data_IF_318279900285
#
_entry.id   IF_318279900285
#
_cell.length_a   1.000
_cell.length_b   1.000
_cell.length_c   1.000
_cell.angle_alpha   90.00
_cell.angle_beta   90.00
_cell.angle_gamma   90.00
#
_symmetry.space_group_name_H-M   'P 1'
#
loop_
_entity.id
_entity.type
_entity.pdbx_description
1 polymer ?
#
# COMPACT_ATOMS: atom_id res chain seq x y z
N UNK A 1 22.25 -23.08 -10.18
CA UNK A 1 20.55 -23.38 -10.11
C UNK A 1 19.78 -23.58 -11.54
N UNK A 2 19.45 -24.77 -11.48
CA UNK A 2 18.40 -25.34 -12.91
C UNK A 2 16.80 -25.18 -12.40
N UNK A 3 15.85 -24.96 -13.26
CA UNK A 3 14.36 -24.60 -12.99
C UNK A 3 13.84 -26.10 -13.95
N UNK A 4 13.17 -26.63 -13.46
CA UNK A 4 12.72 -27.80 -13.69
C UNK A 4 10.99 -27.31 -13.36
N UNK A 5 10.35 -26.86 -14.27
CA UNK A 5 8.93 -26.68 -13.91
C UNK A 5 8.33 -25.42 -13.18
N UNK A 6 9.71 -24.43 -13.15
CA UNK A 6 9.56 -23.14 -12.48
C UNK A 6 9.57 -23.19 -11.16
N UNK A 7 9.93 -24.18 -10.37
CA UNK A 7 10.35 -24.12 -9.09
C UNK A 7 11.44 -24.21 -8.91
N UNK A 8 12.54 -23.20 -8.14
CA UNK A 8 13.58 -23.05 -7.47
C UNK A 8 13.72 -24.03 -7.05
N UNK A 9 14.73 -25.28 -7.28
CA UNK A 9 15.29 -26.44 -6.94
C UNK A 9 16.50 -26.30 -5.90
N UNK A 10 16.60 -26.23 -4.79
CA UNK A 10 17.77 -26.10 -4.00
C UNK A 10 18.94 -26.78 -5.38
N UNK A 11 19.95 -25.89 -5.13
CA UNK A 11 21.64 -26.55 -5.61
C UNK A 11 21.54 -28.23 -5.31
N UNK A 12 21.52 -29.33 -6.39
CA UNK A 12 21.30 -30.55 -5.52
C UNK A 12 23.03 -31.10 -5.29
N UNK A 13 24.11 -29.86 -5.23
CA UNK A 13 25.38 -29.95 -4.91
C UNK A 13 25.46 -29.82 -3.97
N UNK A 14 25.94 -30.96 -3.34
CA UNK A 14 26.43 -30.58 -1.27
C UNK A 14 28.13 -30.40 -1.39
N UNK A 15 28.67 -29.80 -0.77
CA UNK A 15 30.32 -29.86 -0.62
C UNK A 15 30.44 -29.72 1.12
N UNK A 16 31.48 -30.81 0.57
CA UNK A 16 32.15 -31.21 2.26
C UNK A 16 33.74 -30.67 2.30
N UNK A 17 34.40 -30.41 3.05
CA UNK A 17 35.85 -30.50 3.61
C UNK A 17 36.48 -31.59 3.71
N UNK A 18 37.04 -31.61 2.79
CA UNK A 18 37.88 -33.00 2.76
C UNK A 18 38.94 -33.53 4.37
N UNK A 19 39.24 -32.53 4.65
CA UNK A 19 40.00 -33.06 6.25
C UNK A 19 38.82 -32.86 7.33
N UNK A 20 37.71 -32.56 7.44
CA UNK A 20 37.01 -32.36 8.55
C UNK A 20 36.29 -33.62 8.42
N UNK A 21 37.27 -34.48 9.48
CA UNK A 21 36.45 -36.27 9.62
C UNK A 21 34.95 -36.17 10.29
N UNK A 22 34.58 -35.39 10.53
CA UNK A 22 32.91 -35.37 11.01
C UNK A 22 32.23 -34.92 9.96
N UNK A 23 32.49 -34.78 8.31
CA UNK A 23 31.68 -34.21 7.44
C UNK A 23 30.60 -33.05 7.19
N UNK A 24 31.36 -31.57 7.99
CA UNK A 24 30.03 -31.10 8.61
C UNK A 24 30.18 -30.50 7.16
N UNK A 25 28.96 -29.84 7.25
CA UNK A 25 28.56 -28.94 5.92
C UNK A 25 29.56 -27.92 5.87
N UNK A 26 29.73 -27.33 4.51
CA UNK A 26 30.32 -26.06 4.51
C UNK A 26 29.44 -25.29 4.52
N UNK A 27 29.69 -24.05 4.98
CA UNK A 27 28.87 -22.68 5.81
C UNK A 27 28.99 -22.25 4.59
N UNK A 28 30.08 -21.83 3.54
CA UNK A 28 30.20 -21.11 2.50
C UNK A 28 29.61 -22.11 1.32
N UNK A 29 28.36 -21.09 0.57
CA UNK A 29 28.38 -21.45 -0.37
C UNK A 29 29.46 -20.27 -1.38
N UNK A 30 29.94 -22.09 -2.18
CA UNK A 30 30.74 -20.23 -3.03
C UNK A 30 29.68 -19.76 -3.86
N UNK A 31 29.88 -18.77 -4.44
CA UNK A 31 29.02 -17.77 -5.49
C UNK A 31 29.52 -18.45 -6.73
N UNK A 32 29.43 -19.74 -7.33
CA UNK A 32 30.03 -19.90 -8.45
C UNK A 32 29.42 -19.07 -10.24
N UNK A 33 30.47 -18.43 -10.46
CA UNK A 33 29.70 -17.26 -11.81
C UNK A 33 31.03 -17.03 -12.93
N UNK A 34 31.36 -18.53 -13.52
CA UNK A 34 32.67 -18.69 -14.29
C UNK A 34 33.21 -19.70 -14.49
N UNK A 35 33.80 -19.89 -15.73
CA UNK A 35 34.64 -21.17 -15.85
C UNK A 35 36.13 -20.94 -15.51
N UNK A 36 36.51 -22.44 -14.47
CA UNK A 36 37.38 -22.48 -13.95
C UNK A 36 39.02 -22.14 -14.29
N UNK A 37 39.35 -21.87 -13.67
CA UNK A 37 41.14 -22.04 -13.32
C UNK A 37 41.16 -22.77 -12.17
N UNK A 38 42.13 -23.73 -11.51
CA UNK A 38 41.72 -24.77 -10.03
C UNK A 38 42.67 -23.95 -9.36
N UNK A 39 43.36 -22.81 -9.87
CA UNK A 39 44.06 -22.13 -8.91
C UNK A 39 43.00 -20.63 -7.89
N UNK A 40 41.87 -20.90 -8.90
CA UNK A 40 40.90 -19.88 -7.82
C UNK A 40 40.10 -20.52 -6.97
N UNK A 41 40.02 -21.67 -6.67
CA UNK A 41 40.16 -22.49 -5.72
C UNK A 41 40.96 -22.32 -4.40
N UNK A 42 41.91 -21.89 -4.60
CA UNK A 42 43.14 -21.43 -3.34
C UNK A 42 42.94 -20.38 -2.21
N UNK A 43 41.89 -20.44 -1.70
CA UNK A 43 41.85 -19.26 -0.57
C UNK A 43 42.81 -19.61 0.91
N UNK A 44 43.60 -19.05 0.84
CA UNK A 44 45.20 -19.45 1.93
C UNK A 44 44.96 -19.96 2.79
N UNK A 45 43.72 -20.13 3.39
CA UNK A 45 42.98 -21.24 4.70
C UNK A 45 41.94 -21.93 4.53
N UNK A 46 41.61 -22.13 3.15
CA UNK A 46 40.24 -23.30 2.86
C UNK A 46 41.27 -24.56 1.64
N UNK A 47 40.80 -25.45 3.05
CA UNK A 47 41.19 -27.01 2.58
C UNK A 47 40.00 -27.20 1.30
N UNK A 48 40.76 -28.11 -0.02
CA UNK A 48 40.44 -28.71 -1.09
C UNK A 48 39.22 -28.94 -0.62
N UNK A 49 37.54 -28.58 -1.62
CA UNK A 49 36.36 -28.87 -1.14
C UNK A 49 35.82 -29.91 -2.13
N UNK A 50 35.36 -30.55 -1.89
CA UNK A 50 34.94 -31.99 -2.99
C UNK A 50 33.16 -31.54 -2.52
N UNK A 51 33.16 -32.36 -4.04
CA UNK A 51 31.64 -31.71 -4.45
C UNK A 51 31.28 -33.15 -3.99
N UNK A 52 30.48 -33.59 -3.35
CA UNK A 52 29.74 -35.15 -3.25
C UNK A 52 28.29 -34.87 -3.61
N UNK A 53 27.83 -36.23 -3.90
CA UNK A 53 26.38 -36.35 -4.06
C UNK A 53 25.33 -36.15 -5.36
N UNK A 54 26.53 -35.55 -6.47
CA UNK A 54 25.72 -35.26 -7.31
C UNK A 54 26.24 -36.54 -8.84
N UNK A 55 25.61 -36.83 -8.92
CA UNK A 55 26.12 -38.25 -10.43
C UNK A 55 25.60 -37.08 -11.96
N UNK A 56 26.76 -37.35 -12.20
CA UNK A 56 26.83 -36.64 -14.07
C UNK A 56 26.66 -37.62 -14.80
N UNK A 57 26.11 -37.23 -16.21
CA UNK A 57 25.92 -38.36 -17.22
C UNK A 57 27.02 -37.82 -18.03
N UNK A 58 27.37 -38.82 -18.81
CA UNK A 58 28.61 -38.90 -19.62
C UNK A 58 27.91 -37.95 -21.14
N UNK A 59 27.67 -37.06 -21.58
CA UNK A 59 27.40 -35.83 -22.35
C UNK A 59 27.66 -36.85 -24.19
N UNK A 60 28.01 -37.91 -24.14
CA UNK A 60 28.14 -38.45 -25.17
C UNK A 60 26.66 -39.66 -25.46
N UNK A 61 25.76 -39.79 -26.05
CA UNK A 61 24.75 -39.97 -26.22
C UNK A 61 24.61 -41.78 -26.03
N UNK A 62 25.67 -42.14 -26.95
CA UNK A 62 25.90 -43.49 -26.81
C UNK A 62 26.61 -43.90 -25.36
N UNK A 63 26.90 -43.48 -24.54
CA UNK A 63 27.52 -43.81 -23.12
C UNK A 63 26.61 -43.30 -22.00
N UNK A 64 26.32 -45.21 -21.67
CA UNK A 64 25.09 -45.33 -20.81
C UNK A 64 25.60 -44.86 -19.35
N UNK A 65 26.84 -44.70 -19.05
CA UNK A 65 27.07 -43.96 -17.34
C UNK A 65 26.39 -42.70 -16.94
N UNK A 66 25.62 -43.44 -15.71
CA UNK A 66 24.76 -42.23 -14.88
C UNK A 66 25.18 -41.70 -14.39
N UNK A 67 26.26 -42.12 -13.36
CA UNK A 67 27.14 -41.45 -11.85
C UNK A 67 28.20 -41.47 -11.96
N UNK A 68 28.76 -40.41 -12.83
CA UNK A 68 30.17 -40.20 -12.83
C UNK A 68 30.35 -38.88 -11.59
N UNK A 69 31.43 -39.10 -11.25
CA UNK A 69 32.07 -38.27 -10.06
C UNK A 69 32.47 -36.94 -10.93
N UNK A 70 32.37 -35.70 -10.05
CA UNK A 70 32.69 -34.67 -10.85
C UNK A 70 33.96 -34.94 -11.63
N UNK A 71 34.93 -34.54 -11.11
CA UNK A 71 36.17 -35.69 -11.62
C UNK A 71 36.49 -36.67 -13.52
N UNK A 72 35.42 -37.31 -13.06
CA UNK A 72 34.98 -37.69 -14.42
C UNK A 72 34.48 -37.38 -15.34
N UNK A 73 33.09 -36.91 -14.83
CA UNK A 73 32.36 -36.24 -15.62
C UNK A 73 33.73 -34.92 -16.00
N UNK A 74 34.34 -34.18 -15.45
CA UNK A 74 35.20 -33.06 -16.23
C UNK A 74 36.20 -33.26 -17.36
N UNK A 75 37.19 -34.79 -16.54
CA UNK A 75 38.19 -34.82 -16.98
C UNK A 75 37.60 -36.08 -18.24
N UNK A 76 36.09 -36.22 -18.40
CA UNK A 76 35.61 -36.67 -19.66
C UNK A 76 36.11 -38.34 -19.91
N UNK A 77 36.46 -38.82 -18.16
CA UNK A 77 37.04 -40.12 -18.13
C UNK A 77 35.84 -41.49 -18.10
N UNK A 78 34.81 -40.84 -18.65
CA UNK A 78 33.73 -42.44 -18.63
C UNK A 78 33.89 -42.77 -19.93
N UNK A 79 34.06 -43.29 -20.89
CA UNK A 79 34.35 -43.73 -21.86
C UNK A 79 35.60 -42.90 -22.99
N UNK A 80 36.15 -43.85 -23.85
CA UNK A 80 37.26 -43.57 -24.77
C UNK A 80 36.68 -42.37 -26.01
N UNK A 81 35.73 -42.30 -26.10
CA UNK A 81 34.43 -41.46 -26.70
C UNK A 81 34.51 -39.94 -25.98
N UNK A 82 34.88 -40.06 -24.89
CA UNK A 82 34.67 -38.82 -24.28
C UNK A 82 35.95 -38.54 -23.47
N UNK A 83 37.01 -39.18 -23.26
CA UNK A 83 38.50 -38.46 -23.69
C UNK A 83 38.75 -38.12 -24.52
N UNK A 84 38.72 -38.49 -25.74
CA UNK A 84 38.88 -38.19 -27.39
C UNK A 84 38.46 -36.91 -27.79
N UNK A 85 37.46 -36.46 -27.02
CA UNK A 85 37.18 -34.74 -27.06
C UNK A 85 37.55 -33.88 -26.64
N UNK A 86 38.50 -34.13 -25.71
CA UNK A 86 39.31 -33.55 -24.67
C UNK A 86 41.11 -34.03 -24.99
N UNK A 87 41.11 -34.67 -25.74
CA UNK A 87 42.20 -35.12 -26.76
C UNK A 87 42.12 -33.17 -27.49
N UNK A 88 42.75 -32.36 -26.87
CA UNK A 88 43.30 -31.19 -27.67
C UNK A 88 44.00 -32.38 -28.42
N UNK A 89 43.55 -32.30 -29.48
CA UNK A 89 44.62 -32.64 -30.37
C UNK A 89 45.86 -31.99 -30.67
N UNK A 90 46.66 -33.76 -30.21
CA UNK A 90 48.24 -33.54 -30.44
C UNK A 90 48.58 -31.65 -31.13
N UNK A 91 49.53 -30.90 -30.21
CA UNK A 91 49.35 -29.55 -30.56
C UNK A 91 49.84 -29.23 -31.86
N UNK A 92 50.39 -30.52 -32.77
CA UNK A 92 50.13 -30.46 -34.23
C UNK A 92 48.81 -30.40 -35.80
N UNK A 93 47.31 -30.62 -34.91
CA UNK A 93 46.54 -30.87 -35.56
C UNK A 93 45.80 -29.18 -35.14
N UNK A 94 46.64 -28.14 -34.60
CA UNK A 94 45.79 -26.78 -34.36
C UNK A 94 46.90 -26.35 -35.64
N UNK A 95 45.65 -26.07 -36.57
CA UNK A 95 46.38 -25.44 -38.04
C UNK A 95 47.13 -24.01 -37.07
N UNK A 96 48.18 -23.63 -36.84
CA UNK A 96 48.74 -22.75 -36.64
C UNK A 96 48.59 -20.98 -36.88
N UNK A 97 47.72 -21.01 -38.11
CA UNK A 97 46.95 -19.91 -38.65
C UNK A 97 45.51 -19.60 -37.98
N UNK A 98 44.78 -20.79 -37.26
CA UNK A 98 43.64 -20.30 -36.22
C UNK A 98 44.01 -20.05 -35.54
N UNK A 99 44.49 -18.85 -34.48
CA UNK A 99 45.06 -17.98 -33.23
C UNK A 99 43.52 -18.14 -33.05
N UNK A 100 42.77 -18.85 -31.81
CA UNK A 100 41.48 -18.50 -31.21
C UNK A 100 41.66 -16.36 -31.02
N UNK A 101 41.00 -15.50 -31.46
CA UNK A 101 41.06 -14.22 -31.15
C UNK A 101 40.60 -13.89 -29.90
N UNK A 102 41.46 -13.72 -28.78
CA UNK A 102 41.37 -13.45 -27.35
C UNK A 102 40.50 -11.68 -27.48
N UNK A 103 40.55 -11.46 -28.19
CA UNK A 103 40.11 -9.91 -28.38
C UNK A 103 38.40 -10.28 -28.45
N UNK A 104 38.15 -11.55 -29.52
CA UNK A 104 36.78 -11.86 -29.55
C UNK A 104 36.33 -12.29 -28.19
N UNK A 105 37.03 -13.17 -27.26
CA UNK A 105 36.04 -14.31 -26.23
C UNK A 105 36.12 -12.88 -25.11
N UNK A 106 37.23 -11.90 -25.01
CA UNK A 106 36.88 -11.02 -23.92
C UNK A 106 35.68 -10.20 -24.53
N UNK A 107 35.60 -9.72 -25.61
CA UNK A 107 33.94 -8.93 -26.00
C UNK A 107 33.20 -10.00 -25.50
N UNK A 108 33.05 -10.98 -26.12
CA UNK A 108 31.90 -12.25 -25.31
C UNK A 108 31.53 -12.01 -24.42
N UNK A 109 32.60 -12.23 -22.94
CA UNK A 109 32.33 -12.14 -21.94
C UNK A 109 31.91 -10.82 -21.21
N UNK A 110 32.60 -9.70 -21.53
CA UNK A 110 32.11 -8.24 -21.64
C UNK A 110 30.36 -8.35 -21.92
N UNK A 111 30.30 -8.53 -23.07
CA UNK A 111 28.69 -8.56 -23.11
C UNK A 111 27.69 -9.43 -22.53
N UNK A 112 28.15 -10.66 -22.18
CA UNK A 112 27.16 -11.56 -21.15
C UNK A 112 27.21 -10.63 -19.92
N UNK A 113 28.69 -10.57 -19.10
CA UNK A 113 28.08 -9.39 -18.25
C UNK A 113 27.53 -8.28 -17.98
N UNK A 114 27.32 -7.85 -19.15
CA UNK A 114 26.30 -6.25 -19.59
C UNK A 114 25.32 -7.04 -19.51
N UNK A 115 24.81 -8.01 -19.84
CA UNK A 115 23.51 -8.96 -20.07
C UNK A 115 22.83 -8.69 -18.90
N UNK A 116 23.66 -10.12 -18.35
CA UNK A 116 23.29 -10.46 -16.70
C UNK A 116 22.76 -9.07 -15.65
N UNK A 117 23.81 -7.71 -15.98
CA UNK A 117 23.38 -6.59 -15.12
C UNK A 117 21.89 -6.05 -15.88
N UNK A 118 21.56 -5.89 -17.02
CA UNK A 118 20.21 -5.64 -17.33
C UNK A 118 19.12 -6.54 -16.94
N UNK A 119 19.27 -7.85 -16.85
CA UNK A 119 18.45 -8.61 -16.45
C UNK A 119 18.00 -8.79 -14.89
N UNK A 120 19.21 -7.89 -14.40
CA UNK A 120 19.00 -7.70 -12.94
C UNK A 120 18.33 -6.56 -12.52
N UNK A 121 18.60 -5.18 -13.31
CA UNK A 121 17.88 -3.90 -13.19
C UNK A 121 16.46 -4.72 -13.43
N UNK A 122 16.47 -5.19 -14.59
CA UNK A 122 14.45 -5.08 -14.93
C UNK A 122 13.63 -5.70 -13.68
N UNK A 123 14.22 -6.72 -13.71
CA UNK A 123 13.73 -7.06 -12.03
C UNK A 123 13.41 -6.49 -11.24
N UNK A 124 14.80 -5.65 -10.74
CA UNK A 124 14.16 -4.53 -9.74
C UNK A 124 13.08 -3.57 -9.90
N UNK A 125 13.29 -2.87 -11.52
CA UNK A 125 12.16 -1.98 -11.59
C UNK A 125 10.61 -2.95 -11.56
N UNK A 126 10.76 -4.11 -12.10
CA UNK A 126 9.44 -4.90 -11.84
C UNK A 126 9.11 -5.03 -10.46
N UNK A 127 9.61 -5.16 -9.49
CA UNK A 127 9.35 -5.12 -8.00
C UNK A 127 9.34 -3.99 -7.58
N UNK A 128 9.50 -2.63 -8.00
CA UNK A 128 9.55 -1.05 -7.27
C UNK A 128 8.41 -0.85 -7.81
N UNK A 129 8.10 -1.24 -9.48
CA UNK A 129 6.56 -1.16 -9.71
C UNK A 129 5.17 -1.59 -9.23
N UNK A 130 5.54 -3.12 -9.00
CA UNK A 130 4.32 -4.18 -7.95
C UNK A 130 4.12 -2.88 -6.67
N UNK A 131 5.44 -2.33 -5.77
CA UNK A 131 5.40 -2.34 -4.85
C UNK A 131 4.60 -0.67 -4.95
N UNK A 132 4.91 0.05 -6.23
CA UNK A 132 4.23 1.45 -6.19
C UNK A 132 2.48 1.17 -6.50
N UNK A 133 2.20 0.15 -7.69
CA UNK A 133 0.82 -0.43 -8.09
C UNK A 133 0.24 -0.66 -6.47
N UNK A 134 0.64 -1.48 -5.27
CA UNK A 134 0.19 -1.46 -4.22
C UNK A 134 -0.02 -0.50 -3.54
N UNK A 135 0.81 0.13 -3.36
CA UNK A 135 0.59 1.85 -2.52
C UNK A 135 -0.51 2.56 -3.04
N UNK A 136 -0.65 2.39 -4.80
CA UNK A 136 -1.49 3.17 -5.38
C UNK A 136 -3.14 2.53 -4.99
N UNK A 137 -3.36 1.47 -4.71
CA UNK A 137 -4.47 1.01 -4.14
C UNK A 137 -4.31 1.08 -2.78
N UNK A 138 -3.45 0.62 -1.96
CA UNK A 138 -3.56 1.03 -0.33
C UNK A 138 -4.08 2.61 -0.25
N UNK A 139 -3.84 3.51 -1.18
CA UNK A 139 -4.10 5.27 -1.00
C UNK A 139 -5.56 5.10 -1.48
N UNK A 140 -5.74 4.63 -2.45
CA UNK A 140 -7.49 4.54 -2.94
C UNK A 140 -8.23 4.25 -1.64
N UNK A 141 -7.90 3.09 -1.31
CA UNK A 141 -8.86 2.47 -0.62
C UNK A 141 -9.11 3.42 1.07
N UNK A 142 -8.14 3.89 1.23
CA UNK A 142 -8.23 5.17 2.32
C UNK A 142 -9.20 5.95 2.15
N UNK A 143 -8.43 6.57 0.92
CA UNK A 143 -9.61 7.86 0.36
C UNK A 143 -10.83 7.34 0.51
N UNK A 144 -11.39 6.58 -0.23
CA UNK A 144 -12.71 5.81 -0.19
C UNK A 144 -13.38 5.93 1.36
N UNK A 145 -12.71 5.08 2.17
CA UNK A 145 -12.74 5.12 3.44
C UNK A 145 -13.42 6.65 4.29
N UNK A 146 -12.25 7.48 4.43
CA UNK A 146 -12.49 9.09 4.05
C UNK A 146 -13.62 9.43 3.92
N UNK A 147 -14.00 9.10 2.26
CA UNK A 147 -15.45 9.97 2.01
C UNK A 147 -16.69 9.32 3.29
N UNK A 148 -16.46 7.58 3.16
CA UNK A 148 -17.61 7.47 3.68
C UNK A 148 -17.60 7.76 5.00
N UNK A 149 -16.79 8.13 5.54
CA UNK A 149 -16.96 8.39 6.92
C UNK A 149 -17.07 10.56 6.97
N UNK A 150 -16.81 11.03 6.43
CA UNK A 150 -17.23 11.92 6.03
C UNK A 150 -19.03 12.38 5.41
N UNK A 151 -19.14 11.31 4.66
CA UNK A 151 -20.43 11.26 4.23
C UNK A 151 -21.56 10.42 5.95
N UNK A 152 -21.04 10.40 6.68
CA UNK A 152 -21.58 9.87 8.07
C UNK A 152 -21.78 10.60 8.93
N UNK A 153 -20.48 11.26 9.23
CA UNK A 153 -20.54 12.77 9.68
C UNK A 153 -21.76 13.79 9.16
N UNK A 154 -21.63 14.12 8.19
CA UNK A 154 -22.77 14.42 7.44
C UNK A 154 -24.49 14.15 7.88
N UNK A 155 -24.57 13.02 7.84
CA UNK A 155 -25.70 12.46 8.00
C UNK A 155 -25.87 12.53 9.56
N UNK A 156 -25.13 12.49 10.61
CA UNK A 156 -25.22 12.69 11.65
C UNK A 156 -25.55 14.22 11.99
N UNK A 157 -24.91 15.18 11.59
CA UNK A 157 -25.13 16.40 11.59
C UNK A 157 -26.32 16.48 11.27
N UNK A 158 -26.87 16.31 10.46
CA UNK A 158 -27.92 16.74 9.68
C UNK A 158 -29.18 16.43 10.54
N UNK A 159 -29.29 15.10 10.83
CA UNK A 159 -30.06 14.42 11.94
C UNK A 159 -29.86 15.48 13.12
N UNK A 160 -29.01 15.60 13.61
CA UNK A 160 -28.99 16.26 14.90
C UNK A 160 -29.14 18.13 14.54
N UNK A 161 -29.52 18.69 13.50
CA UNK A 161 -30.21 19.86 12.95
C UNK A 161 -31.87 19.80 13.46
N UNK A 162 -32.18 18.40 12.39
CA UNK A 162 -33.30 18.14 12.68
C UNK A 162 -33.81 18.41 13.98
N UNK A 163 -33.49 17.55 14.86
CA UNK A 163 -33.86 17.62 15.98
C UNK A 163 -34.10 19.20 17.11
N UNK A 164 -32.97 19.76 16.69
CA UNK A 164 -32.43 20.90 17.22
C UNK A 164 -34.11 21.77 16.54
N UNK A 165 -34.37 21.84 15.52
CA UNK A 165 -34.91 22.55 14.85
C UNK A 165 -36.93 22.23 14.72
N UNK A 166 -37.08 20.96 15.01
CA UNK A 166 -38.18 20.37 15.82
C UNK A 166 -38.52 20.28 16.72
N UNK A 167 -37.81 20.22 17.94
CA UNK A 167 -37.53 20.81 18.80
C UNK A 167 -37.50 22.55 19.28
N UNK A 168 -37.09 22.82 18.85
CA UNK A 168 -37.72 24.41 18.82
C UNK A 168 -39.17 24.72 18.56
N UNK A 169 -39.61 25.21 20.15
CA UNK A 169 -41.00 25.81 19.23
C UNK A 169 -40.86 26.94 18.64
N UNK A 170 -41.75 26.36 17.05
CA UNK A 170 -41.69 27.83 16.55
C UNK A 170 -41.83 29.31 17.06
N UNK A 171 -40.84 29.96 17.04
CA UNK A 171 -41.28 30.93 17.89
C UNK A 171 -42.49 31.76 17.59
N UNK A 172 -43.06 31.30 18.81
CA UNK A 172 -44.80 31.94 18.53
C UNK A 172 -44.74 33.79 18.44
N UNK A 173 -45.13 34.66 17.50
CA UNK A 173 -45.24 35.45 17.00
C UNK A 173 -45.05 36.62 18.04
N UNK A 174 -44.07 36.94 19.39
CA UNK A 174 -44.47 37.77 20.36
C UNK A 174 -45.49 38.60 20.20
N UNK A 175 -45.63 39.33 18.83
CA UNK A 175 -46.73 40.47 18.59
C UNK A 175 -48.04 39.71 18.34
N UNK A 176 -48.18 38.21 19.13
CA UNK A 176 -49.46 37.55 19.59
C UNK A 176 -49.75 37.38 20.94
N UNK A 177 -48.60 37.78 21.43
CA UNK A 177 -49.00 37.36 22.92
C UNK A 177 -49.10 39.01 23.73
N UNK A 178 -49.96 38.99 24.82
CA UNK A 178 -49.77 40.47 25.71
C UNK A 178 -48.22 40.97 26.11
N UNK A 179 -47.59 41.80 26.23
CA UNK A 179 -47.09 42.21 27.04
C UNK A 179 -46.75 42.10 28.80
N UNK A 180 -47.79 41.66 29.08
CA UNK A 180 -47.85 41.98 30.30
C UNK A 180 -48.25 40.27 31.09
N UNK A 181 -49.46 39.93 30.73
CA UNK A 181 -49.55 38.63 31.15
C UNK A 181 -49.41 37.43 30.54
N UNK A 182 -48.25 37.71 29.18
CA UNK A 182 -47.84 36.92 28.09
C UNK A 182 -48.31 35.55 27.44
N UNK A 183 -49.50 35.71 27.61
CA UNK A 183 -51.02 34.73 26.86
C UNK A 183 -51.48 35.66 25.70
N UNK A 184 -51.69 34.51 24.67
CA UNK A 184 -52.45 35.01 23.35
C UNK A 184 -53.60 36.15 23.49
N UNK A 185 -53.53 36.75 22.68
CA UNK A 185 -54.69 37.74 22.38
C UNK A 185 -56.20 37.05 21.62
N UNK A 186 -57.50 37.16 22.28
CA UNK A 186 -58.52 35.97 21.34
C UNK A 186 -59.66 37.16 21.84
N UNK A 187 -60.85 36.69 21.10
CA UNK A 187 -61.57 37.77 20.73
C UNK A 187 -62.74 37.17 22.43
N UNK A 188 -62.39 36.73 23.49
CA UNK A 188 -63.72 36.59 24.85
C UNK A 188 -63.19 37.90 25.56
N UNK A 189 -61.97 37.72 26.18
CA UNK A 189 -61.25 38.55 27.46
C UNK A 189 -59.93 39.40 26.91
N UNK A 190 -59.25 39.02 26.25
CA UNK A 190 -58.24 39.35 25.61
C UNK A 190 -58.19 39.96 24.50
N UNK A 191 -58.40 41.11 23.82
CA UNK A 191 -57.91 41.65 22.60
C UNK A 191 -56.95 42.54 22.79
N UNK A 192 -56.72 42.67 21.64
CA UNK A 192 -55.14 43.26 21.42
C UNK A 192 -55.41 44.85 21.36
N UNK A 193 -55.33 45.04 22.46
CA UNK A 193 -55.41 46.72 22.80
C UNK A 193 -54.30 47.63 22.00
N UNK A 194 -53.98 48.13 20.92
CA UNK A 194 -52.78 49.25 20.94
C UNK A 194 -52.39 50.49 21.20
N UNK A 195 -51.94 50.82 22.18
CA UNK A 195 -51.66 52.59 22.88
C UNK A 195 -50.96 53.78 21.76
N UNK A 196 -51.34 54.53 21.66
CA UNK A 196 -50.82 55.95 20.78
C UNK A 196 -49.29 55.68 20.53
N UNK A 197 -48.40 55.12 21.70
CA UNK A 197 -47.02 55.00 21.74
C UNK A 197 -46.52 53.68 21.46
N UNK A 198 -47.58 52.43 20.26
CA UNK A 198 -46.93 51.66 19.43
C UNK A 198 -47.04 50.20 20.37
N UNK A 199 -47.28 50.25 22.06
CA UNK A 199 -47.20 49.15 22.68
C UNK A 199 -48.38 48.32 22.52
N UNK A 200 -48.29 47.17 22.34
CA UNK A 200 -49.82 46.57 22.54
C UNK A 200 -50.01 45.78 23.77
N UNK A 201 -51.06 45.27 24.28
CA UNK A 201 -51.43 44.65 25.77
C UNK A 201 -52.74 44.06 25.69
N UNK A 202 -53.04 43.12 26.97
CA UNK A 202 -54.91 43.02 25.77
C UNK A 202 -55.29 44.29 27.17
N UNK A 203 -56.74 43.69 26.60
CA UNK A 203 -57.79 45.05 26.81
C UNK A 203 -58.00 44.51 28.92
N UNK A 204 -58.10 43.15 28.78
CA UNK A 204 -58.35 42.88 30.62
C UNK A 204 -56.82 43.65 31.52
N UNK A 205 -56.07 43.29 30.89
CA UNK A 205 -54.78 43.99 31.86
C UNK A 205 -54.42 45.90 31.82
N UNK A 206 -54.85 46.35 30.36
CA UNK A 206 -55.18 47.58 30.55
C UNK A 206 -56.38 48.37 31.69
N UNK A 207 -57.27 47.47 31.63
CA UNK A 207 -57.85 47.50 32.82
C UNK A 207 -58.13 47.40 34.11
N UNK A 208 -57.17 46.43 34.52
CA UNK A 208 -56.41 46.15 35.72
C UNK A 208 -55.27 47.17 36.06
N UNK A 209 -54.64 48.21 35.31
CA UNK A 209 -53.91 48.92 35.74
C UNK A 209 -54.36 50.58 36.96
N UNK A 210 -53.75 50.70 37.64
CA UNK A 210 -54.43 51.75 38.51
C UNK A 210 -54.14 52.65 38.12
N UNK A 211 -52.61 53.09 37.41
CA UNK A 211 -52.33 54.35 36.58
C UNK A 211 -52.05 54.18 35.30
N UNK A 212 -52.93 54.94 34.62
CA UNK A 212 -52.89 54.78 33.10
C UNK A 212 -51.68 55.28 32.30
N UNK A 213 -50.34 54.50 32.39
CA UNK A 213 -49.46 54.53 31.93
C UNK A 213 -48.82 53.03 31.17
N UNK A 214 -48.53 53.67 29.85
CA UNK A 214 -47.88 52.41 28.91
C UNK A 214 -46.92 51.52 30.21
N UNK A 215 -47.03 49.96 30.26
CA UNK A 215 -46.39 48.91 30.87
C UNK A 215 -44.56 49.11 30.55
N UNK A 216 -44.46 49.10 28.93
CA UNK A 216 -43.60 48.96 28.69
C UNK A 216 -42.24 50.50 28.11
N UNK A 217 -43.14 51.49 28.03
CA UNK A 217 -42.76 53.17 27.67
C UNK A 217 -42.71 53.96 28.91
N UNK A 218 -43.82 53.62 29.80
CA UNK A 218 -44.01 54.73 30.91
C UNK A 218 -45.08 56.12 30.45
N UNK A 219 -45.23 56.46 29.10
CA UNK A 219 -45.82 57.36 28.64
C UNK A 219 -47.70 57.04 29.04
N UNK A 220 -47.95 58.24 29.52
CA UNK A 220 -49.73 58.20 30.00
C UNK A 220 -50.50 58.19 28.67
N UNK A 221 -51.63 57.95 29.28
CA UNK A 221 -52.24 57.34 28.12
C UNK A 221 -53.68 57.75 28.75
N UNK A 222 -55.23 57.92 28.12
CA UNK A 222 -56.59 58.01 28.39
C UNK A 222 -56.86 57.14 27.71
N UNK A 223 -58.30 56.55 27.93
CA UNK A 223 -58.96 55.79 27.32
C UNK A 223 -59.36 56.13 26.01
N UNK A 224 -59.34 57.24 25.30
CA UNK A 224 -59.55 57.58 23.93
C UNK A 224 -58.21 56.78 23.27
N UNK A 225 -57.02 56.97 24.04
CA UNK A 225 -55.90 56.63 23.15
C UNK A 225 -55.65 55.20 23.00
N UNK A 226 -56.72 54.44 23.49
CA UNK A 226 -56.92 52.49 23.05
C UNK A 226 -56.88 52.23 21.93
N UNK A 227 -56.32 51.84 21.21
CA UNK A 227 -56.86 51.34 19.86
C UNK A 227 -56.65 49.90 20.09
N UNK A 228 -58.54 49.41 20.07
CA UNK A 228 -58.61 47.71 20.03
C UNK A 228 -58.62 47.37 18.73
N UNK A 229 -57.97 46.67 18.29
CA UNK A 229 -57.43 45.32 17.34
C UNK A 229 -58.92 44.48 17.34
N UNK A 230 -59.62 44.37 16.14
CA UNK A 230 -60.02 42.97 16.10
C UNK A 230 -59.37 42.08 15.01
N UNK A 231 -59.28 41.17 15.61
CA UNK A 231 -59.09 40.19 14.28
C UNK A 231 -60.07 39.36 13.77
N UNK A 232 -60.40 39.64 12.54
CA UNK A 232 -61.24 38.90 12.06
C UNK A 232 -60.80 37.46 11.74
#
# INVERSE_FOLDING_TARGET
MWKENGVLNPSPFKYRCRECAIGKPAKIHPDFTGPFLPSELADVDCQPVEIYGASFKCPLSKCKRKNLSFNEFFYRLCCSGATNTLSLKKESDFDEGKKVDHDFLKSLLQQHKESDIEVLQAKEYDEAQKKFEAAKKKKQLKEATRMKLEDLIALYFAQTVSLITEGKPREEDRRLLCSICFEKYNESDRHQCVLHCGHSTCERCLALLAVKTCPVCRKPFTDENIITLFHH
#
